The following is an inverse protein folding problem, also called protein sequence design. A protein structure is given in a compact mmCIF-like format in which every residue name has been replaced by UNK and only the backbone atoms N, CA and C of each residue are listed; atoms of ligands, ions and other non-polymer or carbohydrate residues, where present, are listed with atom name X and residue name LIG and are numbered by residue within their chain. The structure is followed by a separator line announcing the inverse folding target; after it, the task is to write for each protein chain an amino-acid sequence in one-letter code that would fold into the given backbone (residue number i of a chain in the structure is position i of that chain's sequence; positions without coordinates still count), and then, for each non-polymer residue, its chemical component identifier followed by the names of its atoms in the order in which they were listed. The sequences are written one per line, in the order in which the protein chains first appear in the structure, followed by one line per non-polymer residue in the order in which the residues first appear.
data_IF_438300147506
#
_entry.id   IF_438300147506
#
_cell.length_a   1.000
_cell.length_b   1.000
_cell.length_c   1.000
_cell.angle_alpha   90.00
_cell.angle_beta   90.00
_cell.angle_gamma   90.00
#
_symmetry.space_group_name_H-M   'P 1'
#
loop_
_entity.id
_entity.type
_entity.pdbx_description
1 polymer ?
#
# COMPACT_ATOMS: atom_id res chain seq x y z
N UNK A 1 -52.51 -44.64 27.29
CA UNK A 1 -51.86 -43.15 27.76
C UNK A 1 -50.65 -42.90 26.66
N UNK A 2 -50.95 -41.67 26.08
CA UNK A 2 -50.56 -40.86 24.96
C UNK A 2 -49.02 -40.19 25.08
N UNK A 3 -48.84 -40.64 24.37
CA UNK A 3 -46.97 -40.29 24.30
C UNK A 3 -46.99 -39.03 23.37
N UNK A 4 -47.01 -37.92 23.98
CA UNK A 4 -46.50 -36.70 22.95
C UNK A 4 -45.66 -36.72 22.82
N UNK A 5 -45.14 -37.13 21.37
CA UNK A 5 -44.14 -36.80 20.56
C UNK A 5 -43.61 -35.18 20.36
N UNK A 6 -43.17 -34.70 21.29
CA UNK A 6 -42.59 -33.25 21.18
C UNK A 6 -42.08 -33.07 20.21
N UNK A 7 -42.17 -32.60 18.61
CA UNK A 7 -41.60 -32.01 18.08
C UNK A 7 -40.76 -30.84 18.01
N UNK A 8 -39.87 -30.88 17.72
CA UNK A 8 -38.65 -29.75 18.26
C UNK A 8 -38.85 -28.53 16.89
N UNK A 9 -39.88 -27.58 17.74
CA UNK A 9 -39.81 -26.23 17.22
C UNK A 9 -38.83 -25.63 16.41
N UNK A 10 -38.94 -25.47 14.53
CA UNK A 10 -37.73 -24.73 14.17
C UNK A 10 -37.60 -23.70 14.80
N UNK A 11 -35.80 -23.71 14.84
CA UNK A 11 -35.62 -22.24 15.11
C UNK A 11 -35.66 -20.63 14.05
N UNK A 12 -35.81 -19.88 14.79
CA UNK A 12 -35.88 -18.37 14.25
C UNK A 12 -34.79 -18.48 12.65
N UNK A 13 -33.78 -19.19 13.50
CA UNK A 13 -32.90 -18.83 11.77
C UNK A 13 -33.16 -19.99 10.70
N UNK A 14 -33.60 -20.93 11.27
CA UNK A 14 -33.65 -22.11 10.51
C UNK A 14 -35.39 -21.76 9.26
N UNK A 15 -36.11 -21.13 9.95
CA UNK A 15 -37.42 -20.51 9.52
C UNK A 15 -36.89 -19.73 8.40
N UNK A 16 -36.38 -18.70 8.47
CA UNK A 16 -36.01 -17.62 7.93
C UNK A 16 -34.84 -17.95 6.68
N UNK A 17 -34.24 -19.07 6.98
CA UNK A 17 -33.19 -20.08 6.20
C UNK A 17 -34.48 -20.60 5.37
N UNK A 18 -35.28 -21.65 5.49
CA UNK A 18 -35.99 -22.29 4.51
C UNK A 18 -36.85 -21.31 3.94
N UNK A 19 -37.16 -19.95 4.49
CA UNK A 19 -38.09 -19.03 3.33
C UNK A 19 -36.83 -18.26 2.72
N UNK A 20 -35.68 -18.83 2.52
CA UNK A 20 -34.54 -17.91 1.69
C UNK A 20 -35.15 -17.80 0.34
N UNK A 21 -35.99 -18.86 -0.48
CA UNK A 21 -36.22 -18.79 -1.91
C UNK A 21 -37.20 -18.10 -2.42
N UNK A 22 -38.12 -17.92 -0.98
CA UNK A 22 -39.37 -16.77 -0.88
C UNK A 22 -39.38 -15.78 -1.16
N UNK A 23 -38.01 -15.21 -0.21
CA UNK A 23 -37.67 -13.54 -0.13
C UNK A 23 -37.01 -13.10 -1.73
N UNK A 24 -36.28 -13.93 -1.94
CA UNK A 24 -35.58 -13.81 -3.56
C UNK A 24 -36.46 -13.93 -4.64
N UNK A 25 -38.22 -14.38 -4.59
CA UNK A 25 -38.69 -13.88 -5.60
C UNK A 25 -39.70 -12.63 -5.32
N UNK A 26 -40.29 -12.61 -4.27
CA UNK A 26 -40.73 -11.36 -3.77
C UNK A 26 -40.05 -9.70 -3.38
N UNK A 27 -38.80 -10.36 -3.35
CA UNK A 27 -38.09 -8.87 -2.94
C UNK A 27 -38.21 -7.81 -3.73
N UNK A 28 -38.36 -6.67 -2.95
CA UNK A 28 -39.10 -5.35 -3.51
C UNK A 28 -37.59 -4.70 -4.46
N UNK A 29 -36.60 -4.92 -4.10
CA UNK A 29 -35.46 -4.17 -5.62
C UNK A 29 -35.76 -4.78 -7.28
N UNK A 30 -36.47 -6.57 -6.96
CA UNK A 30 -36.38 -6.67 -8.09
C UNK A 30 -37.66 -6.24 -9.18
N UNK A 31 -38.74 -5.76 -8.58
CA UNK A 31 -40.18 -4.84 -8.68
C UNK A 31 -39.23 -3.05 -8.72
N UNK A 32 -38.17 -2.82 -9.41
CA UNK A 32 -38.16 -1.36 -9.33
C UNK A 32 -39.22 -0.75 -10.77
N UNK A 33 -39.27 -1.65 -11.74
CA UNK A 33 -40.00 -0.85 -13.05
C UNK A 33 -41.53 -1.09 -12.78
N UNK A 34 -42.05 -1.20 -11.70
CA UNK A 34 -43.39 -1.99 -11.14
C UNK A 34 -43.66 -1.51 -9.56
N UNK A 35 -44.12 0.30 -9.50
CA UNK A 35 -44.02 1.19 -8.16
C UNK A 35 -45.17 0.41 -7.32
N UNK A 36 -45.97 -0.69 -8.17
CA UNK A 36 -47.23 -0.32 -7.30
C UNK A 36 -47.24 -2.06 -6.63
N UNK A 37 -46.91 -2.94 -7.17
CA UNK A 37 -46.52 -4.37 -6.62
C UNK A 37 -45.51 -4.41 -6.06
N UNK A 38 -44.19 -3.43 -6.26
CA UNK A 38 -43.29 -3.22 -5.36
C UNK A 38 -43.60 -2.58 -4.14
N UNK A 39 -44.46 -1.72 -4.02
CA UNK A 39 -45.25 -1.49 -2.62
C UNK A 39 -46.02 -2.03 -1.75
N UNK A 40 -46.75 -3.31 -2.35
CA UNK A 40 -47.69 -4.32 -2.17
C UNK A 40 -46.96 -5.44 -1.71
N UNK A 41 -45.94 -6.01 -2.50
CA UNK A 41 -44.95 -6.83 -2.09
C UNK A 41 -44.15 -6.06 -0.64
N UNK A 42 -43.62 -5.12 -0.30
CA UNK A 42 -42.75 -4.44 1.16
C UNK A 42 -43.53 -4.08 1.97
N UNK A 43 -45.10 -4.10 2.25
CA UNK A 43 -46.02 -4.01 2.82
C UNK A 43 -46.06 -5.19 3.58
N UNK A 44 -46.60 -6.26 2.69
CA UNK A 44 -47.11 -7.68 2.41
C UNK A 44 -46.01 -8.69 3.56
N UNK A 45 -44.56 -8.47 3.01
CA UNK A 45 -43.09 -8.77 3.74
C UNK A 45 -42.85 -7.98 5.25
N UNK A 46 -42.85 -6.83 5.08
CA UNK A 46 -43.10 -6.37 6.67
C UNK A 46 -44.38 -7.13 7.60
N UNK A 47 -45.69 -7.55 6.88
CA UNK A 47 -46.09 -7.86 7.54
C UNK A 47 -46.30 -9.37 8.02
N UNK A 48 -45.55 -10.18 6.98
CA UNK A 48 -44.84 -11.49 7.64
C UNK A 48 -43.73 -11.36 8.42
N UNK A 49 -43.02 -10.59 8.63
CA UNK A 49 -41.75 -10.65 9.68
C UNK A 49 -42.75 -10.12 10.90
N UNK A 50 -43.35 -9.28 10.59
CA UNK A 50 -43.89 -8.94 12.49
C UNK A 50 -44.80 -10.17 12.47
N UNK A 51 -45.28 -10.91 11.72
CA UNK A 51 -46.18 -12.50 12.78
C UNK A 51 -45.54 -13.31 12.70
N UNK A 52 -44.32 -13.47 11.98
CA UNK A 52 -43.22 -14.41 12.53
C UNK A 52 -42.16 -13.98 13.90
N UNK A 53 -42.40 -12.89 14.06
CA UNK A 53 -41.72 -12.35 15.30
C UNK A 53 -42.35 -11.88 16.79
N UNK A 54 -44.15 -11.80 16.31
CA UNK A 54 -44.97 -12.30 17.01
C UNK A 54 -45.50 -13.56 17.56
N UNK A 55 -45.08 -15.00 16.34
CA UNK A 55 -44.85 -16.45 16.82
C UNK A 55 -43.63 -16.54 17.71
N UNK A 56 -42.36 -15.98 17.39
CA UNK A 56 -41.21 -16.19 18.56
C UNK A 56 -41.78 -15.96 19.60
N UNK A 57 -42.04 -15.47 19.86
CA UNK A 57 -42.27 -14.67 21.87
C UNK A 57 -43.57 -14.68 21.80
N UNK A 58 -43.82 -16.26 22.93
CA UNK A 58 -44.73 -16.57 23.34
C UNK A 58 -46.12 -16.00 24.55
N UNK A 59 -45.39 -14.23 24.83
CA UNK A 59 -45.99 -13.22 25.95
C UNK A 59 -47.29 -12.95 25.38
N UNK A 60 -48.54 -13.73 25.29
CA UNK A 60 -50.09 -13.65 25.61
C UNK A 60 -50.63 -13.02 24.26
N UNK A 61 -50.48 -13.23 23.08
CA UNK A 61 -51.44 -12.83 21.99
C UNK A 61 -51.94 -13.55 21.06
N UNK A 62 -53.92 -13.85 21.16
CA UNK A 62 -53.65 -14.79 20.05
C UNK A 62 -53.61 -14.04 18.39
N UNK A 63 -53.10 -14.26 17.57
CA UNK A 63 -52.63 -13.60 16.49
C UNK A 63 -53.89 -14.10 15.29
N UNK A 64 -54.13 -12.88 15.32
CA UNK A 64 -55.62 -13.22 13.76
C UNK A 64 -54.91 -13.22 13.10
N UNK A 65 -55.86 -14.12 12.40
CA UNK A 65 -55.66 -14.26 10.91
C UNK A 65 -54.69 -13.20 9.66
N UNK A 66 -54.44 -13.08 9.96
CA UNK A 66 -53.77 -12.05 8.53
C UNK A 66 -53.75 -12.47 6.65
N UNK A 67 -54.32 -12.34 6.09
CA UNK A 67 -54.36 -12.62 4.43
C UNK A 67 -53.00 -11.37 3.65
N UNK A 68 -52.48 -12.33 3.48
CA UNK A 68 -50.90 -11.73 2.85
C UNK A 68 -51.23 -11.75 1.42
N UNK A 69 -50.95 -10.73 0.39
CA UNK A 69 -50.70 -11.11 -0.77
C UNK A 69 -49.52 -10.55 -1.53
N UNK A 70 -48.63 -11.43 -2.36
CA UNK A 70 -47.57 -11.32 -3.05
C UNK A 70 -47.65 -11.01 -4.62
N UNK A 71 -47.37 -10.68 -5.18
CA UNK A 71 -46.74 -10.73 -6.62
C UNK A 71 -45.36 -11.35 -6.62
N UNK A 72 -45.00 -12.37 -8.06
CA UNK A 72 -44.36 -13.50 -7.60
C UNK A 72 -43.80 -13.10 -9.28
N UNK A 73 -42.95 -13.16 -9.91
CA UNK A 73 -42.79 -13.49 -11.08
C UNK A 73 -42.84 -14.49 -11.84
N UNK A 74 -43.43 -15.37 -12.43
CA UNK A 74 -43.76 -16.44 -13.39
C UNK A 74 -42.32 -16.16 -13.85
N UNK A 75 -41.65 -18.06 -14.14
CA UNK A 75 -40.06 -18.12 -14.44
C UNK A 75 -40.19 -19.47 -15.64
N UNK A 76 -41.83 -19.54 -16.06
CA UNK A 76 -41.85 -20.62 -16.98
C UNK A 76 -42.31 -19.54 -18.71
N UNK A 77 -41.94 -19.50 -19.02
CA UNK A 77 -41.89 -18.88 -20.65
C UNK A 77 -43.08 -18.89 -20.88
N UNK A 78 -43.36 -17.71 -20.96
CA UNK A 78 -44.42 -17.65 -21.86
C UNK A 78 -44.46 -16.29 -22.94
N UNK A 79 -44.01 -16.69 -24.28
CA UNK A 79 -43.83 -15.37 -25.31
C UNK A 79 -44.74 -14.73 -25.58
N UNK A 80 -44.99 -13.50 -25.05
CA UNK A 80 -45.22 -12.07 -25.43
C UNK A 80 -45.02 -10.49 -24.13
N UNK A 81 -44.89 -9.78 -25.25
CA UNK A 81 -43.62 -8.52 -24.10
C UNK A 81 -44.36 -7.56 -22.98
N UNK A 82 -44.56 -8.45 -21.93
CA UNK A 82 -44.67 -7.82 -20.88
C UNK A 82 -44.31 -9.33 -19.77
N UNK A 83 -44.02 -8.89 -19.15
CA UNK A 83 -43.22 -9.94 -17.70
C UNK A 83 -44.97 -10.41 -16.91
N UNK A 84 -45.29 -11.26 -16.94
CA UNK A 84 -46.54 -11.99 -16.20
C UNK A 84 -46.22 -12.11 -14.87
N UNK A 85 -46.94 -11.30 -13.98
CA UNK A 85 -47.01 -11.23 -12.17
C UNK A 85 -48.05 -12.35 -12.22
N UNK A 86 -47.53 -13.26 -11.37
CA UNK A 86 -48.74 -13.83 -10.63
C UNK A 86 -48.49 -13.86 -9.15
N UNK A 87 -50.34 -13.11 -9.08
CA UNK A 87 -50.94 -12.50 -7.63
C UNK A 87 -50.79 -13.95 -6.69
N UNK A 88 -50.25 -14.06 -5.70
CA UNK A 88 -50.18 -15.09 -5.09
C UNK A 88 -51.20 -15.06 -3.37
N UNK A 89 -52.15 -14.72 -3.31
CA UNK A 89 -53.01 -14.51 -1.76
C UNK A 89 -53.11 -15.58 -0.81
N UNK A 90 -52.53 -15.69 0.26
CA UNK A 90 -52.78 -16.70 1.45
C UNK A 90 -53.19 -16.32 2.64
N UNK A 91 -53.63 -16.85 3.47
CA UNK A 91 -54.26 -16.58 4.90
C UNK A 91 -53.14 -17.45 5.43
N UNK A 92 -52.54 -16.41 6.88
CA UNK A 92 -51.51 -17.46 7.90
C UNK A 92 -53.13 -17.52 8.87
N UNK A 93 -53.30 -18.70 8.89
CA UNK A 93 -54.33 -19.09 10.32
C UNK A 93 -53.91 -19.77 11.63
N UNK A 94 -52.30 -20.25 11.56
CA UNK A 94 -51.79 -20.92 12.63
C UNK A 94 -50.87 -20.41 13.62
N UNK A 95 -50.69 -21.00 14.78
CA UNK A 95 -49.88 -19.92 15.86
C UNK A 95 -48.46 -21.09 15.82
N UNK A 96 -48.00 -21.97 14.66
CA UNK A 96 -47.12 -22.71 14.80
C UNK A 96 -46.44 -22.00 13.38
N UNK A 97 -44.77 -22.30 13.47
CA UNK A 97 -44.08 -21.72 12.33
C UNK A 97 -43.30 -22.76 11.78
N UNK A 98 -43.49 -23.87 11.47
CA UNK A 98 -43.18 -24.74 10.64
C UNK A 98 -44.23 -25.05 10.00
N UNK A 99 -45.77 -24.93 10.61
CA UNK A 99 -46.81 -25.14 9.35
C UNK A 99 -46.96 -23.87 8.74
N UNK A 100 -46.43 -22.44 9.15
CA UNK A 100 -46.44 -21.26 8.72
C UNK A 100 -45.78 -21.15 7.55
N UNK A 101 -44.72 -21.61 7.30
CA UNK A 101 -43.72 -21.49 6.85
C UNK A 101 -43.83 -22.49 5.36
N UNK A 102 -44.61 -24.07 5.67
CA UNK A 102 -44.58 -24.66 5.04
C UNK A 102 -45.83 -24.43 4.00
N UNK A 103 -46.77 -23.48 4.64
CA UNK A 103 -47.66 -23.12 4.13
C UNK A 103 -47.74 -21.53 3.02
N UNK A 104 -46.87 -20.81 2.87
CA UNK A 104 -45.80 -19.87 2.19
C UNK A 104 -45.09 -20.71 1.27
N UNK A 105 -44.46 -21.61 1.40
CA UNK A 105 -43.84 -22.20 0.14
C UNK A 105 -44.14 -23.23 -0.38
N UNK A 106 -45.33 -23.57 -0.03
CA UNK A 106 -46.78 -24.53 -0.91
C UNK A 106 -47.52 -23.55 -1.34
N UNK A 107 -48.00 -22.79 -1.04
CA UNK A 107 -48.56 -21.24 -1.61
C UNK A 107 -47.92 -20.45 -2.80
N UNK A 108 -46.57 -20.70 -2.64
CA UNK A 108 -45.78 -19.94 -3.56
C UNK A 108 -45.46 -21.28 -4.68
N UNK A 109 -45.82 -22.06 -4.80
CA UNK A 109 -45.06 -23.37 -5.64
C UNK A 109 -43.70 -23.32 -5.67
N UNK A 110 -43.02 -23.50 -4.55
CA UNK A 110 -41.34 -23.83 -4.28
C UNK A 110 -41.27 -25.20 -4.04
N UNK A 111 -40.14 -25.42 -4.00
CA UNK A 111 -39.92 -27.00 -3.20
C UNK A 111 -39.27 -27.10 -2.06
N UNK A 112 -40.03 -27.81 -1.41
CA UNK A 112 -40.24 -28.03 0.17
C UNK A 112 -38.94 -29.02 0.31
N UNK A 113 -38.14 -29.54 -0.31
CA UNK A 113 -37.46 -30.55 -0.15
C UNK A 113 -36.05 -30.49 0.94
N UNK A 114 -36.02 -29.38 1.44
CA UNK A 114 -34.73 -29.17 1.99
C UNK A 114 -35.21 -28.99 3.84
N UNK A 115 -36.28 -29.17 4.02
CA UNK A 115 -37.15 -29.44 5.78
C UNK A 115 -36.71 -31.13 5.79
N UNK A 116 -37.76 -31.36 5.52
CA UNK A 116 -37.56 -33.08 5.69
C UNK A 116 -36.43 -33.55 6.00
N UNK A 117 -35.13 -33.27 5.65
CA UNK A 117 -34.10 -33.76 5.58
C UNK A 117 -33.01 -34.23 6.82
N UNK A 118 -33.97 -33.27 8.31
CA UNK A 118 -33.51 -33.05 9.58
C UNK A 118 -33.86 -34.01 10.46
N UNK A 119 -35.01 -34.82 9.96
CA UNK A 119 -35.55 -35.93 11.22
C UNK A 119 -34.50 -36.93 10.86
N UNK A 120 -33.49 -37.51 10.24
CA UNK A 120 -32.90 -38.70 9.85
C UNK A 120 -31.29 -38.10 10.45
N UNK A 121 -30.80 -37.17 10.46
CA UNK A 121 -29.06 -37.24 11.24
C UNK A 121 -29.12 -36.70 12.32
N UNK A 122 -29.62 -37.43 13.20
CA UNK A 122 -29.19 -37.45 14.87
C UNK A 122 -27.52 -37.96 14.68
N UNK A 123 -26.98 -38.31 14.25
CA UNK A 123 -25.79 -39.12 14.63
C UNK A 123 -24.10 -38.65 14.57
N UNK A 124 -23.77 -38.05 15.84
CA UNK A 124 -22.28 -38.04 15.91
C UNK A 124 -21.19 -37.04 14.86
N UNK A 125 -21.54 -36.15 16.10
CA UNK A 125 -20.25 -34.71 16.02
C UNK A 125 -20.09 -34.18 17.38
N UNK A 126 -18.87 -34.82 17.94
CA UNK A 126 -18.20 -34.43 19.09
C UNK A 126 -17.81 -32.79 19.45
N UNK A 127 -18.29 -32.52 20.49
CA UNK A 127 -18.00 -31.22 21.41
C UNK A 127 -16.81 -31.26 21.16
N UNK A 128 -15.22 -30.40 21.18
CA UNK A 128 -14.44 -30.10 21.26
C UNK A 128 -14.31 -28.44 21.63
N UNK A 129 -14.05 -28.37 23.12
CA UNK A 129 -13.76 -26.79 23.42
C UNK A 129 -12.46 -26.13 23.06
N UNK A 130 -12.49 -24.64 22.33
CA UNK A 130 -11.54 -23.90 22.28
C UNK A 130 -11.94 -22.40 21.95
N UNK A 131 -11.48 -21.61 22.16
CA UNK A 131 -11.17 -20.35 21.83
C UNK A 131 -12.07 -19.30 20.73
N UNK A 132 -12.37 -17.75 21.61
CA UNK A 132 -13.22 -17.08 20.59
C UNK A 132 -12.21 -16.32 19.54
N UNK A 133 -12.16 -17.56 18.06
CA UNK A 133 -11.90 -16.92 16.69
C UNK A 133 -12.81 -16.37 16.14
N UNK A 134 -12.97 -14.93 15.57
CA UNK A 134 -14.33 -14.52 14.91
C UNK A 134 -13.98 -15.55 13.52
N UNK A 135 -15.27 -16.26 13.13
CA UNK A 135 -15.89 -17.43 12.43
C UNK A 135 -15.80 -15.97 10.86
N UNK A 136 -14.36 -15.60 10.45
CA UNK A 136 -14.08 -15.11 9.28
C UNK A 136 -13.67 -16.52 8.56
N UNK A 137 -15.00 -17.67 8.56
CA UNK A 137 -14.94 -17.93 7.27
C UNK A 137 -14.93 -17.55 5.28
N UNK A 138 -14.13 -17.81 4.69
CA UNK A 138 -14.68 -16.63 3.58
C UNK A 138 -15.86 -17.24 2.50
N UNK A 139 -16.67 -16.83 2.24
CA UNK A 139 -17.90 -17.15 1.60
C UNK A 139 -18.10 -17.87 0.75
N UNK A 140 -17.80 -18.96 0.53
CA UNK A 140 -17.56 -19.77 -0.97
C UNK A 140 -18.60 -20.42 -1.57
N UNK A 141 -18.99 -19.41 -2.70
CA UNK A 141 -20.22 -19.37 -3.61
C UNK A 141 -19.92 -20.46 -4.47
N UNK A 142 -21.31 -21.36 -4.82
CA UNK A 142 -21.29 -22.61 -5.55
C UNK A 142 -21.03 -22.09 -7.26
N UNK A 143 -20.20 -22.62 -7.82
CA UNK A 143 -19.67 -22.49 -9.06
C UNK A 143 -20.72 -22.14 -9.93
N UNK A 144 -22.10 -22.29 -9.94
CA UNK A 144 -23.40 -21.82 -10.59
C UNK A 144 -23.63 -20.04 -10.52
N UNK A 145 -23.23 -19.94 -8.99
CA UNK A 145 -22.71 -18.24 -8.96
C UNK A 145 -22.53 -17.30 -10.01
N UNK A 146 -21.15 -17.75 -9.80
CA UNK A 146 -19.85 -17.47 -10.86
C UNK A 146 -20.49 -17.20 -12.28
N UNK A 147 -20.77 -18.42 -12.21
CA UNK A 147 -21.39 -18.92 -14.21
C UNK A 147 -22.74 -17.99 -14.63
N UNK A 148 -23.50 -17.26 -13.31
CA UNK A 148 -24.66 -17.16 -13.83
C UNK A 148 -24.24 -15.38 -13.17
N UNK A 149 -23.70 -14.75 -12.71
CA UNK A 149 -23.24 -13.74 -12.85
C UNK A 149 -22.71 -13.02 -13.14
N UNK A 150 -21.70 -13.76 -13.78
CA UNK A 150 -20.66 -13.73 -14.74
C UNK A 150 -19.10 -12.91 -14.50
N UNK A 151 -19.34 -12.86 -12.75
CA UNK A 151 -18.20 -13.12 -12.17
C UNK A 151 -17.49 -14.14 -12.04
N UNK A 152 -15.92 -13.70 -12.05
CA UNK A 152 -14.99 -14.99 -12.18
C UNK A 152 -14.53 -15.59 -10.59
N UNK A 153 -14.65 -17.04 -10.67
CA UNK A 153 -14.74 -17.63 -9.44
C UNK A 153 -12.98 -17.66 -8.73
N UNK A 154 -12.46 -16.93 -7.99
CA UNK A 154 -11.44 -16.26 -7.44
C UNK A 154 -10.72 -17.85 -6.89
N UNK A 155 -11.39 -19.15 -6.86
CA UNK A 155 -11.09 -20.20 -6.35
C UNK A 155 -9.82 -20.57 -7.96
N UNK A 156 -10.72 -20.70 -9.27
CA UNK A 156 -10.00 -20.78 -11.04
C UNK A 156 -9.14 -19.94 -10.80
N UNK A 157 -9.15 -18.38 -10.39
CA UNK A 157 -8.30 -17.81 -10.58
C UNK A 157 -7.03 -17.71 -9.78
N UNK A 158 -7.19 -18.36 -8.47
CA UNK A 158 -5.97 -18.66 -7.53
C UNK A 158 -5.33 -20.18 -7.92
N UNK A 159 -6.22 -21.17 -8.68
CA UNK A 159 -5.72 -22.10 -9.68
C UNK A 159 -4.85 -22.16 -10.93
N UNK A 160 -5.75 -21.22 -11.74
CA UNK A 160 -4.71 -20.60 -12.92
C UNK A 160 -3.65 -19.68 -12.55
N UNK A 161 -3.31 -18.95 -11.39
CA UNK A 161 -2.13 -18.54 -11.32
C UNK A 161 -1.05 -19.54 -10.81
N UNK A 162 -2.01 -20.24 -9.95
CA UNK A 162 -1.06 -22.04 -9.60
C UNK A 162 -0.46 -22.73 -10.27
N UNK A 163 -1.39 -22.79 -11.89
CA UNK A 163 -0.70 -23.83 -13.01
C UNK A 163 -0.13 -22.73 -13.44
N UNK A 164 0.23 -21.66 -13.84
CA UNK A 164 1.14 -21.02 -14.58
C UNK A 164 1.58 -20.36 -13.66
N UNK A 165 2.41 -21.02 -13.48
CA UNK A 165 4.34 -19.80 -12.55
C UNK A 165 4.88 -19.98 -14.30
N UNK A 166 4.51 -18.48 -14.72
CA UNK A 166 5.24 -18.16 -15.88
C UNK A 166 6.52 -18.58 -16.18
N UNK A 167 6.85 -19.38 -17.03
CA UNK A 167 8.42 -19.32 -17.43
C UNK A 167 8.61 -17.70 -17.46
N UNK A 168 9.98 -16.98 -17.14
CA UNK A 168 10.27 -16.05 -17.56
C UNK A 168 10.14 -15.29 -18.39
N UNK A 169 10.64 -16.16 -19.94
CA UNK A 169 10.47 -16.43 -21.33
C UNK A 169 8.87 -16.02 -21.72
N UNK A 170 7.99 -16.92 -21.13
CA UNK A 170 6.32 -16.78 -21.55
C UNK A 170 6.01 -15.42 -20.69
N UNK A 171 6.28 -14.93 -19.56
CA UNK A 171 5.84 -13.74 -19.33
C UNK A 171 6.81 -12.68 -20.27
N UNK A 172 8.06 -12.28 -20.56
CA UNK A 172 8.89 -11.45 -21.05
C UNK A 172 7.61 -11.31 -22.68
N UNK A 173 7.33 -12.64 -23.06
CA UNK A 173 6.88 -12.46 -24.62
C UNK A 173 5.66 -12.37 -24.42
N UNK A 174 4.52 -12.37 -23.20
CA UNK A 174 3.27 -11.85 -22.99
C UNK A 174 3.30 -10.04 -22.73
N UNK A 175 4.35 -9.80 -21.84
CA UNK A 175 4.39 -8.47 -21.68
C UNK A 175 4.97 -7.53 -22.37
N UNK A 176 6.50 -7.64 -23.50
CA UNK A 176 6.55 -7.35 -24.35
C UNK A 176 5.98 -5.85 -25.29
N UNK A 177 4.80 -6.57 -25.82
CA UNK A 177 3.89 -5.12 -26.70
C UNK A 177 3.12 -4.65 -25.44
N UNK A 178 2.92 -4.93 -24.08
CA UNK A 178 2.14 -3.59 -23.41
C UNK A 178 3.52 -3.00 -22.72
N UNK A 179 4.43 -3.50 -22.34
CA UNK A 179 5.74 -2.90 -22.06
C UNK A 179 6.14 -1.56 -23.63
N UNK A 180 6.01 -2.13 -24.63
CA UNK A 180 6.55 -1.80 -25.91
C UNK A 180 6.04 -0.15 -25.79
N UNK A 181 4.09 -0.26 -25.99
CA UNK A 181 3.33 0.46 -25.98
C UNK A 181 3.31 1.56 -24.72
N UNK A 182 3.14 1.08 -23.21
CA UNK A 182 3.78 2.13 -22.00
C UNK A 182 5.25 2.67 -22.31
N UNK A 183 6.15 2.26 -22.65
CA UNK A 183 7.59 2.83 -23.51
C UNK A 183 7.31 4.04 -24.46
N UNK A 184 6.39 3.40 -25.63
CA UNK A 184 6.22 4.69 -27.08
C UNK A 184 5.35 6.07 -25.96
N UNK A 185 4.50 5.19 -25.31
CA UNK A 185 2.94 6.29 -24.88
C UNK A 185 3.96 7.22 -23.89
N UNK A 186 5.20 6.95 -23.50
CA UNK A 186 6.02 7.94 -22.29
C UNK A 186 6.45 8.42 -23.24
N UNK A 187 7.48 8.26 -24.41
CA UNK A 187 8.47 8.94 -25.04
C UNK A 187 8.04 10.31 -24.83
N UNK A 188 6.97 11.16 -25.40
CA UNK A 188 7.14 12.77 -25.21
C UNK A 188 6.98 12.98 -23.76
N UNK A 189 6.82 12.28 -23.12
CA UNK A 189 6.80 12.65 -21.65
C UNK A 189 8.33 12.70 -21.26
N UNK A 190 8.88 12.28 -21.66
CA UNK A 190 10.55 12.15 -21.32
C UNK A 190 11.08 12.94 -21.78
N UNK A 191 10.66 13.41 -23.49
CA UNK A 191 11.32 14.57 -24.30
C UNK A 191 10.65 15.98 -23.78
N UNK A 192 9.73 16.18 -23.11
CA UNK A 192 9.40 17.43 -22.31
C UNK A 192 10.19 17.46 -21.40
N UNK A 193 10.24 16.33 -20.05
CA UNK A 193 10.78 15.69 -19.16
C UNK A 193 12.31 16.63 -19.00
N UNK A 194 13.28 16.81 -20.54
CA UNK A 194 14.54 16.33 -20.68
C UNK A 194 14.67 18.21 -21.62
N UNK A 195 13.47 18.37 -22.10
CA UNK A 195 13.68 19.85 -22.67
C UNK A 195 13.38 21.07 -21.58
N UNK A 196 12.41 20.36 -20.65
CA UNK A 196 12.06 21.78 -19.11
C UNK A 196 13.35 21.48 -18.44
N UNK A 197 14.38 20.40 -18.42
CA UNK A 197 15.36 20.61 -17.85
C UNK A 197 16.68 21.10 -17.78
N UNK A 198 16.71 21.24 -19.41
CA UNK A 198 17.42 21.79 -20.08
C UNK A 198 17.53 23.32 -20.03
N UNK A 199 16.59 23.74 -20.41
CA UNK A 199 15.69 24.95 -20.40
C UNK A 199 15.88 25.26 -19.01
N UNK A 200 15.62 24.93 -17.93
CA UNK A 200 16.06 25.19 -16.84
C UNK A 200 17.17 25.20 -15.73
N UNK A 201 18.04 24.22 -16.73
CA UNK A 201 19.40 24.73 -16.24
C UNK A 201 20.38 25.79 -16.77
N UNK A 202 19.30 25.91 -18.11
CA UNK A 202 20.47 26.90 -19.28
C UNK A 202 19.85 28.37 -18.35
N UNK A 203 18.02 28.71 -17.91
CA UNK A 203 17.73 30.04 -17.68
C UNK A 203 18.43 30.46 -16.55
N UNK A 204 18.68 29.08 -15.44
CA UNK A 204 19.01 29.84 -13.87
C UNK A 204 20.43 29.47 -13.76
N UNK A 205 21.42 29.15 -15.08
CA UNK A 205 22.57 28.54 -14.89
C UNK A 205 23.18 27.59 -13.55
N UNK A 206 22.51 26.58 -13.75
CA UNK A 206 22.07 25.43 -12.58
C UNK A 206 23.28 24.49 -13.23
N UNK A 207 24.19 23.83 -12.39
CA UNK A 207 24.75 22.65 -12.58
C UNK A 207 24.37 21.64 -13.10
N UNK A 208 22.82 21.18 -12.12
CA UNK A 208 22.23 20.08 -12.61
C UNK A 208 20.54 19.76 -12.12
N UNK A 209 19.65 19.06 -12.23
CA UNK A 209 18.50 19.10 -11.78
C UNK A 209 18.80 17.43 -11.81
N UNK A 210 18.71 17.22 -10.25
CA UNK A 210 18.16 15.64 -9.69
C UNK A 210 17.25 15.69 -9.14
N UNK A 211 16.81 14.18 -8.87
CA UNK A 211 15.75 13.52 -7.70
C UNK A 211 16.10 12.64 -7.18
N UNK A 212 15.81 12.71 -5.68
CA UNK A 212 16.07 11.99 -4.47
C UNK A 212 15.33 10.57 -4.35
N UNK A 213 14.04 10.60 -4.93
CA UNK A 213 13.20 9.43 -5.50
C UNK A 213 12.91 9.28 -7.06
N UNK A 214 12.44 7.87 -7.09
CA UNK A 214 12.51 7.49 -8.49
C UNK A 214 10.91 7.49 -9.13
N UNK A 215 10.33 9.21 -9.07
CA UNK A 215 9.22 9.43 -9.41
C UNK A 215 8.75 8.99 -10.69
N UNK A 216 7.83 8.76 -11.30
CA UNK A 216 7.26 8.57 -12.97
C UNK A 216 7.56 10.08 -13.28
N UNK A 217 7.71 9.93 -14.71
CA UNK A 217 8.13 11.00 -15.46
C UNK A 217 6.99 12.05 -15.60
N UNK A 218 5.86 11.89 -15.62
CA UNK A 218 5.05 12.69 -15.23
C UNK A 218 4.90 13.57 -13.91
N UNK A 219 5.32 13.00 -12.78
CA UNK A 219 5.58 13.73 -11.59
C UNK A 219 6.75 14.76 -11.50
N UNK A 220 8.31 13.93 -12.38
CA UNK A 220 8.63 14.99 -12.71
C UNK A 220 8.63 16.27 -13.28
N UNK A 221 8.28 16.04 -14.50
CA UNK A 221 7.59 16.73 -15.50
C UNK A 221 7.12 18.55 -14.54
N UNK A 222 6.03 17.68 -13.21
CA UNK A 222 5.11 18.40 -12.68
C UNK A 222 5.50 19.61 -12.18
N UNK A 223 7.10 19.04 -11.50
CA UNK A 223 8.04 19.04 -10.17
C UNK A 223 8.69 20.18 -11.27
N UNK A 224 9.40 20.29 -12.68
CA UNK A 224 9.93 21.43 -13.15
C UNK A 224 8.88 22.41 -13.77
N UNK A 225 7.97 22.00 -13.90
CA UNK A 225 7.07 23.11 -14.26
C UNK A 225 6.45 24.08 -12.73
N UNK A 226 6.69 23.40 -11.67
CA UNK A 226 6.09 24.05 -10.55
C UNK A 226 7.71 24.95 -10.51
N UNK A 227 8.65 25.30 -10.51
CA UNK A 227 10.20 25.71 -10.69
C UNK A 227 9.73 26.57 -11.61
N UNK A 228 9.25 26.48 -12.67
CA UNK A 228 9.25 27.31 -13.93
C UNK A 228 8.57 28.14 -13.32
N UNK A 229 7.13 28.30 -12.92
CA UNK A 229 5.97 28.85 -12.42
C UNK A 229 6.43 29.88 -11.58
N UNK A 230 7.72 29.22 -10.77
CA UNK A 230 8.14 30.40 -9.27
C UNK A 230 8.98 31.14 -10.14
N UNK A 231 9.51 30.78 -11.23
CA UNK A 231 10.68 32.13 -11.62
C UNK A 231 10.00 32.86 -12.52
N UNK A 232 8.70 32.73 -12.35
CA UNK A 232 7.89 33.54 -13.46
C UNK A 232 7.75 34.78 -11.99
N UNK A 233 7.30 34.07 -11.26
CA UNK A 233 6.83 35.01 -9.58
C UNK A 233 8.13 36.11 -9.40
N UNK A 234 9.04 35.32 -9.28
CA UNK A 234 10.20 35.72 -8.41
C UNK A 234 11.38 35.46 -8.94
N UNK A 235 11.92 36.02 -9.72
CA UNK A 235 13.19 36.16 -10.64
C UNK A 235 14.06 36.65 -9.98
N UNK A 236 14.41 37.33 -8.86
CA UNK A 236 15.33 37.87 -8.40
C UNK A 236 16.00 37.08 -6.89
N UNK A 237 15.07 36.26 -6.66
CA UNK A 237 15.66 35.29 -5.58
C UNK A 237 16.04 34.14 -5.94
N UNK A 238 16.21 33.81 -7.73
CA UNK A 238 16.70 32.56 -8.15
C UNK A 238 18.08 32.86 -8.67
N UNK A 239 18.67 34.26 -8.50
CA UNK A 239 19.81 34.42 -8.84
C UNK A 239 20.80 33.59 -7.66
N UNK A 240 20.47 33.73 -6.63
CA UNK A 240 20.99 33.01 -5.59
C UNK A 240 21.44 31.22 -5.91
N UNK A 241 20.83 30.41 -6.99
CA UNK A 241 21.01 29.38 -7.25
C UNK A 241 21.80 29.04 -8.10
N UNK A 242 22.54 30.32 -8.70
CA UNK A 242 23.49 30.06 -9.85
C UNK A 242 24.77 28.90 -9.81
N UNK A 243 24.69 28.22 -10.26
CA UNK A 243 25.84 27.41 -10.16
C UNK A 243 25.62 25.86 -9.08
N UNK A 244 24.81 26.01 -8.25
CA UNK A 244 23.85 24.57 -7.39
C UNK A 244 23.08 23.93 -8.68
N UNK A 245 23.59 22.70 -8.03
CA UNK A 245 22.85 21.53 -8.26
C UNK A 245 21.50 21.64 -7.51
N UNK A 246 20.53 21.46 -8.52
CA UNK A 246 19.02 21.60 -7.56
C UNK A 246 18.58 20.13 -7.50
N UNK A 247 18.28 19.51 -5.98
CA UNK A 247 17.73 17.94 -6.07
C UNK A 247 15.73 18.06 -5.67
N UNK A 248 15.08 17.64 -6.31
CA UNK A 248 13.75 17.46 -5.55
C UNK A 248 13.90 16.08 -4.21
N UNK A 249 12.82 16.79 -3.44
CA UNK A 249 13.57 15.90 -2.22
C UNK A 249 12.16 15.94 -0.80
N UNK A 250 12.65 15.14 -0.03
CA UNK A 250 11.35 15.07 0.55
C UNK A 250 11.04 16.31 1.75
N UNK A 251 12.40 17.33 1.98
CA UNK A 251 12.27 18.32 2.44
C UNK A 251 12.92 19.46 1.71
N UNK A 252 12.88 21.02 1.88
CA UNK A 252 13.34 21.79 1.53
C UNK A 252 15.12 22.06 2.20
N UNK A 253 15.58 22.27 2.01
CA UNK A 253 17.16 22.36 2.52
C UNK A 253 18.31 22.51 1.65
N UNK A 254 19.84 22.59 1.98
CA UNK A 254 20.87 22.55 1.52
C UNK A 254 21.51 21.46 2.22
N UNK A 255 21.94 19.89 1.06
CA UNK A 255 22.04 19.02 1.36
C UNK A 255 24.09 19.44 2.05
N UNK A 256 24.59 18.32 2.44
CA UNK A 256 26.04 18.30 2.45
C UNK A 256 27.09 18.68 1.76
N UNK A 257 26.72 18.10 0.35
CA UNK A 257 27.40 18.26 -1.14
C UNK A 257 27.24 19.94 -1.54
N UNK A 258 26.43 20.63 -0.62
CA UNK A 258 26.03 22.00 -1.54
C UNK A 258 24.77 21.70 -2.93
N UNK A 259 23.75 20.82 -2.47
CA UNK A 259 22.75 20.95 -3.58
C UNK A 259 21.96 21.20 -2.99
N UNK A 260 20.95 22.17 -3.65
CA UNK A 260 20.03 22.64 -3.32
C UNK A 260 18.73 21.96 -3.08
N UNK A 261 18.13 21.29 -1.72
CA UNK A 261 16.89 20.19 -2.04
C UNK A 261 15.59 21.22 -1.88
N UNK A 262 14.99 21.04 -2.92
CA UNK A 262 13.40 21.22 -2.99
C UNK A 262 12.34 20.27 -2.35
N UNK A 263 11.89 20.48 -0.91
CA UNK A 263 10.56 19.31 -0.88
C UNK A 263 9.80 19.44 -1.54
N UNK A 264 9.54 18.39 -2.46
CA UNK A 264 8.46 18.02 -3.20
C UNK A 264 6.99 18.52 -2.93
N UNK A 265 6.52 18.43 -1.37
CA UNK A 265 5.21 19.05 -1.08
C UNK A 265 5.04 20.23 -0.16
N UNK A 266 6.30 21.29 -0.56
CA UNK A 266 6.76 22.16 0.04
C UNK A 266 6.05 23.50 -0.81
N UNK A 267 5.59 24.33 -0.45
CA UNK A 267 4.65 25.39 -1.52
C UNK A 267 5.71 26.83 -1.71
N UNK A 268 5.57 27.47 -2.58
CA UNK A 268 6.96 28.03 -3.68
C UNK A 268 7.25 28.95 -2.68
N UNK A 269 6.66 29.67 -1.53
CA UNK A 269 6.76 30.44 -0.33
C UNK A 269 8.43 29.95 0.08
N UNK A 270 7.97 28.47 0.41
CA UNK A 270 9.04 27.72 1.26
C UNK A 270 10.26 27.58 0.92
N UNK A 271 10.18 27.51 -0.92
CA UNK A 271 11.43 27.63 -1.92
C UNK A 271 12.15 29.13 -1.77
N UNK A 272 11.21 30.02 -1.92
CA UNK A 272 11.71 31.16 -2.17
C UNK A 272 12.82 31.36 -0.90
N UNK A 273 11.63 31.38 0.82
CA UNK A 273 13.03 31.81 1.81
C UNK A 273 14.31 31.08 1.69
N UNK A 274 14.48 29.69 0.73
CA UNK A 274 15.52 28.78 1.36
C UNK A 274 16.40 29.70 0.47
N UNK A 275 15.84 29.83 -0.98
CA UNK A 275 16.65 31.01 -1.83
C UNK A 275 17.49 32.06 -0.95
N UNK A 276 16.63 32.68 -0.69
CA UNK A 276 17.08 34.09 0.60
C UNK A 276 18.08 33.51 1.47
N UNK A 277 18.12 32.60 2.23
CA UNK A 277 19.15 31.86 2.83
C UNK A 277 20.15 30.94 2.32
N UNK A 278 20.21 30.73 1.02
CA UNK A 278 21.63 29.89 0.67
C UNK A 278 22.79 30.72 0.82
N UNK A 279 22.89 32.08 0.78
CA UNK A 279 24.31 32.62 1.16
C UNK A 279 24.92 32.39 2.66
N UNK A 280 23.73 32.34 3.42
CA UNK A 280 24.22 31.97 4.64
C UNK A 280 24.59 30.45 5.21
N UNK A 281 24.10 29.59 4.28
CA UNK A 281 24.21 28.13 3.99
C UNK A 281 25.77 27.78 3.39
N UNK A 282 26.27 29.00 2.65
CA UNK A 282 27.45 28.53 2.17
C UNK A 282 28.61 28.83 2.95
N UNK A 283 28.48 29.50 4.02
CA UNK A 283 29.19 29.77 5.12
C UNK A 283 29.14 28.80 6.03
N UNK A 284 28.20 28.18 6.12
CA UNK A 284 28.17 26.63 7.05
C UNK A 284 28.65 25.51 5.68
N UNK A 285 28.68 25.68 4.79
CA UNK A 285 29.17 24.44 3.88
C UNK A 285 30.78 24.67 3.97
N UNK A 286 31.32 25.80 4.05
CA UNK A 286 32.78 26.06 4.56
C UNK A 286 33.41 25.48 5.95
N UNK A 287 32.14 26.26 6.81
CA UNK A 287 32.73 25.32 7.93
C UNK A 287 32.67 23.93 8.37
N UNK A 288 31.82 23.27 7.41
CA UNK A 288 31.90 21.50 7.51
C UNK A 288 33.01 21.07 6.67
N UNK A 289 33.54 21.42 5.59
CA UNK A 289 34.33 21.30 4.88
C UNK A 289 35.63 21.55 5.61
N UNK A 290 35.96 22.57 6.28
CA UNK A 290 36.82 22.58 7.37
C UNK A 290 36.87 22.08 8.17
N UNK A 291 35.49 20.89 9.10
CA UNK A 291 35.45 20.35 10.42
C UNK A 291 36.21 18.76 9.24
N UNK A 292 35.61 18.73 8.21
CA UNK A 292 35.69 17.72 7.26
C UNK A 292 37.39 17.08 7.44
N UNK A 293 38.41 17.74 6.82
CA UNK A 293 39.89 18.13 7.37
C UNK A 293 40.40 18.20 8.27
N UNK A 294 39.88 18.62 9.22
CA UNK A 294 40.44 18.88 10.54
C UNK A 294 40.43 17.28 11.11
N UNK A 295 38.90 16.52 10.71
CA UNK A 295 38.53 15.14 11.18
C UNK A 295 39.43 14.26 10.23
N UNK A 296 39.96 14.27 9.25
CA UNK A 296 40.70 13.21 8.54
C UNK A 296 42.55 13.89 9.33
N UNK A 297 42.99 15.06 9.63
CA UNK A 297 44.11 15.24 9.89
C UNK A 297 44.06 14.54 11.21
N UNK A 298 42.84 14.30 12.17
CA UNK A 298 43.39 13.25 13.59
C UNK A 298 43.00 11.79 13.04
N UNK A 299 42.18 11.59 11.91
CA UNK A 299 42.26 10.42 11.61
C UNK A 299 43.76 9.84 10.51
N UNK A 300 44.76 10.21 10.66
CA UNK A 300 46.10 9.86 9.54
C UNK A 300 45.77 10.45 7.93
N UNK A 301 45.21 11.25 7.94
CA UNK A 301 44.55 11.86 6.75
C UNK A 301 43.59 10.99 5.80
N UNK A 302 42.77 10.22 6.52
CA UNK A 302 41.83 9.60 5.84
C UNK A 302 40.56 10.84 5.01
N UNK A 303 40.49 10.46 3.98
CA UNK A 303 38.92 11.66 3.15
C UNK A 303 37.80 11.34 4.26
N UNK A 304 37.25 12.28 4.71
CA UNK A 304 35.70 11.91 4.95
C UNK A 304 34.95 12.04 3.85
N UNK A 305 34.51 10.80 3.72
CA UNK A 305 32.84 10.88 2.56
C UNK A 305 31.86 10.95 3.72
N UNK A 306 30.64 11.05 2.45
CA UNK A 306 29.32 11.31 3.29
C UNK A 306 28.76 10.11 2.28
N UNK A 307 28.34 8.80 2.54
CA UNK A 307 27.68 7.59 1.61
C UNK A 307 26.19 7.70 2.18
N UNK A 308 25.27 7.71 2.53
CA UNK A 308 23.84 8.23 3.08
C UNK A 308 22.95 8.34 2.29
N UNK A 309 22.08 8.33 2.61
CA UNK A 309 20.80 9.37 2.08
C UNK A 309 21.34 11.25 2.27
N UNK A 310 20.30 11.61 1.19
CA UNK A 310 20.61 13.21 0.99
C UNK A 310 19.95 13.32 2.77
N UNK A 311 21.14 14.27 4.05
CA UNK A 311 20.32 15.05 4.86
C UNK A 311 20.92 16.37 4.43
N UNK A 312 20.07 17.37 5.28
CA UNK A 312 20.24 18.77 5.44
C UNK A 312 21.89 18.89 6.27
N UNK A 313 22.24 20.14 6.06
CA UNK A 313 24.04 20.49 5.76
C UNK A 313 23.74 20.63 7.40
N UNK A 314 22.88 21.41 8.22
CA UNK A 314 22.94 21.69 9.23
C UNK A 314 23.51 20.38 10.42
N UNK A 315 22.10 19.26 9.77
CA UNK A 315 22.08 17.84 10.94
C UNK A 315 23.70 17.10 10.52
N UNK A 316 24.22 17.20 9.27
CA UNK A 316 25.62 16.70 8.85
C UNK A 316 26.45 17.20 10.01
N UNK A 317 26.91 18.61 10.13
CA UNK A 317 27.85 19.50 10.29
C UNK A 317 27.37 19.02 12.00
N UNK A 318 26.73 18.83 12.26
CA UNK A 318 26.14 18.64 13.86
C UNK A 318 26.86 16.99 14.08
N UNK A 319 26.66 15.85 13.42
CA UNK A 319 27.43 15.13 13.39
C UNK A 319 28.59 14.99 13.45
N UNK A 320 28.84 15.71 12.29
CA UNK A 320 30.46 15.74 12.44
C UNK A 320 31.06 16.45 13.58
N UNK A 321 30.60 17.60 13.65
CA UNK A 321 31.24 18.19 15.09
C UNK A 321 31.45 17.69 16.52
N UNK A 322 30.30 16.96 16.57
CA UNK A 322 29.51 15.66 17.59
C UNK A 322 30.91 14.64 17.50
N UNK A 323 31.32 13.99 16.58
CA UNK A 323 32.43 12.91 16.20
C UNK A 323 33.44 13.32 16.90
N UNK A 324 33.91 14.82 15.84
CA UNK A 324 34.99 15.59 16.12
C UNK A 324 35.43 15.67 17.52
N UNK A 325 34.19 16.25 18.49
CA UNK A 325 34.60 16.04 19.54
C UNK A 325 35.03 15.26 20.62
N UNK A 326 34.58 14.16 20.37
CA UNK A 326 34.20 12.64 20.80
C UNK A 326 36.26 12.37 20.54
N UNK A 327 36.49 12.81 19.49
CA UNK A 327 38.39 12.67 18.95
C UNK A 327 38.79 13.37 19.73
N UNK A 328 38.30 14.38 20.03
CA UNK A 328 39.39 15.65 20.62
C UNK A 328 39.51 15.10 22.44
N UNK A 329 38.24 14.56 22.92
CA UNK A 329 38.12 14.26 23.94
C UNK A 329 39.28 12.91 24.36
N UNK A 330 39.69 12.36 23.41
CA UNK A 330 40.66 11.09 23.81
C UNK A 330 41.30 11.22 22.25
N UNK A 331 42.28 11.54 21.90
CA UNK A 331 43.41 11.67 21.05
C UNK A 331 43.95 10.62 20.48
N UNK A 332 43.77 10.16 19.02
CA UNK A 332 44.22 8.77 18.53
C UNK A 332 45.58 9.22 18.30
N UNK A 333 46.45 8.00 18.41
CA UNK A 333 47.47 8.12 18.23
C UNK A 333 48.01 7.13 16.89
N UNK A 334 47.78 8.50 15.94
CA UNK A 334 48.06 8.01 14.75
C UNK A 334 48.52 8.96 13.88
N UNK A 335 50.03 8.31 12.57
CA UNK A 335 50.66 9.28 12.05
C UNK A 335 49.83 10.01 11.27
N UNK A 336 49.83 11.51 11.12
CA UNK A 336 49.11 12.21 9.93
C UNK A 336 48.75 11.66 8.47
N UNK A 337 49.40 10.68 8.09
CA UNK A 337 49.49 9.93 6.55
C UNK A 337 49.42 8.77 6.98
N UNK A 338 49.07 7.94 7.94
CA UNK A 338 48.74 6.79 7.98
C UNK A 338 47.85 6.38 7.05
N UNK A 339 46.93 6.54 7.07
CA UNK A 339 45.60 6.35 6.39
C UNK A 339 45.31 7.14 4.97
N UNK A 340 46.48 8.15 5.01
CA UNK A 340 46.11 8.92 3.27
C UNK A 340 45.63 8.12 2.15
N UNK A 341 44.96 8.51 1.67
CA UNK A 341 44.63 7.54 -0.10
C UNK A 341 43.30 6.80 0.09
N UNK A 342 43.06 6.70 1.60
CA UNK A 342 41.89 5.96 2.45
C UNK A 342 40.58 6.78 2.34
N UNK A 343 39.07 6.63 2.09
CA UNK A 343 38.24 7.04 2.46
C UNK A 343 37.63 6.40 3.79
N UNK A 344 36.86 7.32 4.65
CA UNK A 344 35.77 7.01 5.25
C UNK A 344 34.18 7.30 5.65
N UNK A 345 33.57 6.75 5.87
CA UNK A 345 31.72 7.04 5.70
C UNK A 345 31.50 7.26 7.27
N UNK A 346 31.16 8.40 7.73
CA UNK A 346 30.13 8.16 9.29
C UNK A 346 29.08 7.81 9.19
N UNK A 347 28.36 6.96 9.83
CA UNK A 347 27.71 5.90 10.08
C UNK A 347 26.73 6.35 11.72
N UNK A 348 25.12 6.76 11.57
CA UNK A 348 24.51 7.10 12.70
C UNK A 348 24.27 5.54 13.07
N UNK A 349 23.32 4.81 12.63
CA UNK A 349 22.99 3.24 12.33
C UNK A 349 23.55 2.05 13.17
N UNK A 350 25.34 2.14 13.17
CA UNK A 350 26.09 1.15 13.62
C UNK A 350 26.19 1.78 14.85
N UNK A 351 27.19 0.39 15.60
CA UNK A 351 27.68 0.64 16.80
C UNK A 351 28.81 0.27 16.88
N UNK A 352 29.55 -0.64 16.06
CA UNK A 352 30.67 -0.82 15.64
C UNK A 352 31.35 -0.92 14.21
N UNK A 353 32.84 -0.62 14.15
CA UNK A 353 33.67 0.22 12.85
C UNK A 353 33.49 -1.07 12.15
N UNK A 354 33.53 -0.67 10.69
CA UNK A 354 33.27 -1.54 9.89
C UNK A 354 34.15 -1.45 8.60
N UNK A 355 34.59 -2.06 7.92
CA UNK A 355 35.54 -2.19 6.49
C UNK A 355 34.53 -2.10 5.65
N UNK A 356 34.12 -1.56 4.39
CA UNK A 356 33.50 -1.93 3.42
C UNK A 356 34.16 -2.97 2.39
N UNK A 357 33.03 -3.43 1.36
CA UNK A 357 33.70 -4.49 0.39
C UNK A 357 34.70 -3.34 -0.36
N UNK A 358 33.98 -2.27 -0.97
CA UNK A 358 34.75 -1.15 -1.83
C UNK A 358 36.05 -0.50 -0.90
N UNK A 359 36.79 -0.78 0.10
CA UNK A 359 37.80 -0.60 0.75
C UNK A 359 37.43 0.53 1.44
N UNK A 360 36.52 1.27 1.74
CA UNK A 360 36.19 2.66 2.72
C UNK A 360 35.72 2.11 4.26
N UNK A 361 36.46 3.05 5.02
CA UNK A 361 35.76 2.47 6.69
C UNK A 361 34.60 3.52 6.88
N UNK A 362 33.47 2.43 7.36
CA UNK A 362 32.53 2.73 8.29
C UNK A 362 32.48 3.03 9.56
N UNK A 363 32.85 4.55 10.00
CA UNK A 363 33.05 4.48 11.27
C UNK A 363 31.23 5.14 12.30
N UNK A 364 30.71 4.58 13.65
CA UNK A 364 29.96 5.19 14.32
C UNK A 364 30.62 6.51 14.76
N UNK A 365 29.00 7.22 14.72
CA UNK A 365 29.66 8.73 15.67
C UNK A 365 30.36 8.37 16.65
N UNK A 366 29.40 7.27 17.56
CA UNK A 366 29.71 6.96 19.14
C UNK A 366 30.36 5.76 19.52
N UNK A 367 31.63 5.37 18.44
CA UNK A 367 32.72 4.90 18.85
C UNK A 367 33.63 5.27 20.18
N UNK A 368 34.16 3.88 20.74
CA UNK A 368 35.26 4.65 21.63
C UNK A 368 36.61 4.59 20.81
N UNK A 369 37.31 6.12 21.00
CA UNK A 369 38.66 6.31 20.27
C UNK A 369 39.80 5.25 20.36
N UNK A 370 39.78 4.00 21.42
CA UNK A 370 41.20 3.49 21.15
C UNK A 370 40.86 2.26 20.91
N UNK A 371 38.89 1.37 20.45
CA UNK A 371 38.82 0.86 19.81
C UNK A 371 39.02 1.08 18.05
N UNK A 372 38.92 2.25 18.13
CA UNK A 372 38.53 2.69 16.90
C UNK A 372 40.21 3.04 16.38
N UNK A 373 40.94 3.31 16.96
CA UNK A 373 42.14 3.51 17.14
C UNK A 373 42.70 1.73 16.26
N UNK A 374 42.57 1.04 16.98
CA UNK A 374 43.11 -0.82 16.62
C UNK A 374 42.63 -0.84 15.67
N UNK A 375 41.29 -1.00 15.46
CA UNK A 375 40.51 -1.51 14.19
C UNK A 375 41.53 -0.45 12.91
N UNK A 376 41.40 1.26 12.65
CA UNK A 376 42.08 1.75 11.82
C UNK A 376 43.45 0.94 11.30
N UNK A 377 44.66 0.51 12.55
CA UNK A 377 45.39 0.32 12.01
C UNK A 377 45.78 -1.19 11.79
N UNK A 378 45.02 -1.78 12.31
CA UNK A 378 44.99 -3.65 12.03
C UNK A 378 44.06 -3.61 10.45
N UNK A 379 42.90 -2.59 9.86
CA UNK A 379 42.23 -3.06 8.97
C UNK A 379 42.70 -2.31 7.71
N UNK A 380 44.27 -0.86 7.98
CA UNK A 380 44.34 -0.04 6.80
C UNK A 380 45.09 -0.87 5.67
N UNK A 381 46.00 -2.36 5.78
CA UNK A 381 46.61 -2.69 4.68
C UNK A 381 45.49 -2.99 3.81
N UNK A 382 44.20 -4.30 4.54
CA UNK A 382 43.01 -4.81 3.74
C UNK A 382 42.19 -4.02 3.28
N UNK A 383 42.01 -2.68 3.52
CA UNK A 383 41.60 -1.56 2.58
C UNK A 383 42.45 -1.16 1.62
N UNK A 384 43.36 -0.70 2.11
CA UNK A 384 44.48 -0.42 0.76
C UNK A 384 44.53 -1.63 -0.32
N UNK A 385 44.26 -3.14 -0.29
CA UNK A 385 44.31 -3.78 -0.89
C UNK A 385 43.03 -4.05 -1.74
N UNK A 386 41.82 -3.27 -1.13
CA UNK A 386 40.83 -3.15 -1.64
C UNK A 386 40.68 -2.32 -2.48
N UNK A 387 40.66 -0.89 -1.95
CA UNK A 387 41.12 -0.10 -3.07
C UNK A 387 41.87 -0.03 -3.76
N UNK A 388 42.88 -0.92 -4.01
CA UNK A 388 43.65 -1.11 -4.81
C UNK A 388 43.28 -1.86 -6.12
N UNK A 389 42.50 -2.86 -5.88
CA UNK A 389 41.80 -4.28 -6.94
C UNK A 389 40.70 -3.63 -7.50
N UNK A 390 40.30 -2.89 -7.23
CA UNK A 390 39.18 -2.01 -7.69
C UNK A 390 39.49 -1.44 -8.80
N UNK A 391 40.57 -0.25 -8.34
CA UNK A 391 41.23 0.67 -9.71
C UNK A 391 42.05 -0.62 -11.12
N UNK A 392 42.25 -2.05 -10.45
CA UNK A 392 42.81 -2.45 -11.79
C UNK A 392 42.15 -3.65 -12.15
N UNK A 393 40.71 -3.27 -11.93
CA UNK A 393 39.93 -4.41 -12.29
C UNK A 393 39.00 -3.34 -14.14
N UNK A 394 38.91 -4.51 -14.67
CA UNK A 394 38.22 -3.61 -16.25
C UNK A 394 37.28 -2.54 -15.83
N UNK A 395 37.45 -1.58 -16.17
CA UNK A 395 36.61 -0.39 -16.23
C UNK A 395 35.20 -0.77 -15.76
N UNK A 396 34.94 -0.63 -14.72
CA UNK A 396 33.34 -0.29 -14.20
C UNK A 396 33.48 1.33 -13.51
N UNK A 397 33.08 1.65 -14.71
CA UNK A 397 32.84 3.33 -14.84
C UNK A 397 31.04 2.72 -14.12
N UNK A 398 31.26 2.53 -12.95
CA UNK A 398 29.67 2.25 -12.00
C UNK A 398 29.57 3.79 -11.69
N UNK A 399 28.78 4.23 -12.34
CA UNK A 399 28.41 5.90 -11.49
C UNK A 399 27.66 5.02 -9.96
N UNK A 400 27.71 5.56 -9.25
CA UNK A 400 27.42 5.61 -8.03
C UNK A 400 25.61 5.37 -8.01
N UNK A 401 24.96 5.05 -7.98
CA UNK A 401 23.47 5.14 -7.67
C UNK A 401 23.79 4.96 -6.48
N UNK A 402 22.61 6.10 -6.64
CA UNK A 402 22.30 6.78 -5.30
C UNK A 402 21.00 5.61 -4.97
N UNK A 403 20.74 4.51 -4.43
CA UNK A 403 19.93 3.55 -4.44
C UNK A 403 20.22 2.73 -3.11
N UNK A 404 20.19 3.12 -2.40
CA UNK A 404 19.89 2.30 -1.00
C UNK A 404 18.48 1.77 -1.27
N UNK A 405 18.15 0.56 -1.77
CA UNK A 405 16.78 -0.40 -1.70
C UNK A 405 16.53 -0.42 -0.42
N UNK A 406 15.25 0.40 0.04
CA UNK A 406 14.04 -0.64 1.16
C UNK A 406 13.64 -1.21 -0.06
N UNK A 407 13.19 -2.09 0.22
CA UNK A 407 12.04 -3.27 -0.42
C UNK A 407 10.59 -3.39 0.87
N UNK A 408 9.85 -3.06 0.33
CA UNK A 408 8.64 -3.12 0.92
C UNK A 408 7.10 -2.70 -0.06
#
# INVERSE_FOLDING_TARGET
MAFLVQQRALSAAEAVNALRPFYFAVHPDFFGQFPREREVNENSLKQLNGYMENLQKPDLKLVRPIKLTFYIRDTKESSEKQPGFRSVSFILHTNDILSTVMNVLTSCSLPVEHIERHEKSFGTWKTGPDGGESFHRPIKWDKSYYTFTGFRDPEQELQQTKRMEPTLHGWLRNSEPEATKKHNASLPRREELSRLKKELCEKFLLADIRWQRSWGVAHKCSQLQSLTRLSHQNPEDLINLQGHTVVFADQSDMNASGDVMLGTMDVHHQWTKLFQQLPSYRSLQQQTDWLKERISCLLGGSQVIHLGPVQPIAEHYSTLNAFHKSLMSRRLHLHPRSLHGLTMVLDNDRSTPSLHEMGHFIIPINCDPLKLQLFLQSQAPEARSRTQSINTGPNFHLCIPYNYFTVA
#
